data_IF_798300981496
#
_entry.id   IF_798300981496
#
_cell.length_a   1.000
_cell.length_b   1.000
_cell.length_c   1.000
_cell.angle_alpha   90.00
_cell.angle_beta   90.00
_cell.angle_gamma   90.00
#
_symmetry.space_group_name_H-M   'P 1'
#
loop_
_entity.id
_entity.type
_entity.pdbx_description
1 polymer ?
#
# COMPACT_ATOMS: atom_id res chain seq x y z
N UNK A 1 2.63 4.61 22.78
CA UNK A 1 1.21 4.72 21.92
C UNK A 1 2.73 4.97 20.56
N UNK A 2 1.70 4.78 19.25
CA UNK A 2 2.44 5.52 17.69
C UNK A 2 2.22 6.89 18.07
N UNK A 3 3.20 7.76 17.65
CA UNK A 3 3.18 8.96 18.28
C UNK A 3 2.61 9.43 16.37
N UNK A 4 3.20 8.88 15.75
CA UNK A 4 2.82 9.60 14.12
C UNK A 4 2.01 7.92 13.28
N UNK A 5 1.03 8.27 13.45
CA UNK A 5 0.37 7.39 11.81
C UNK A 5 0.57 7.79 10.37
N UNK A 6 1.81 7.33 9.94
CA UNK A 6 1.21 7.17 8.46
C UNK A 6 0.33 7.28 7.27
N UNK A 7 0.36 8.26 6.78
CA UNK A 7 -0.63 8.17 5.29
C UNK A 7 -0.41 7.00 4.44
N UNK A 8 -1.11 6.45 4.40
CA UNK A 8 -1.04 5.33 3.96
C UNK A 8 -1.92 4.94 2.22
N UNK A 9 -1.39 4.84 0.83
CA UNK A 9 -2.46 4.14 0.01
C UNK A 9 -1.79 2.85 -0.38
N UNK A 10 -3.22 2.08 -0.56
CA UNK A 10 -2.88 0.44 -0.84
C UNK A 10 -3.78 0.62 -2.35
N UNK A 11 -2.71 0.46 -3.47
CA UNK A 11 -3.24 0.60 -4.64
C UNK A 11 -3.46 -0.89 -5.22
N UNK A 12 -5.07 -1.22 -5.55
CA UNK A 12 -5.37 -2.46 -6.19
C UNK A 12 -5.56 -3.16 -7.31
N UNK A 13 -5.33 -1.40 -7.77
CA UNK A 13 -4.99 -1.68 -9.50
C UNK A 13 -4.55 -0.28 -9.52
N UNK A 14 -3.65 -0.62 -11.30
CA UNK A 14 -2.63 0.18 -11.53
C UNK A 14 -3.45 1.26 -12.62
N UNK A 15 -4.59 0.63 -13.94
CA UNK A 15 -5.45 0.97 -14.83
C UNK A 15 -6.63 0.67 -15.23
N UNK A 16 -7.89 0.93 -14.19
CA UNK A 16 -7.90 2.87 -14.05
C UNK A 16 -7.08 2.22 -12.13
N UNK A 17 -7.48 3.47 -11.78
CA UNK A 17 -6.91 3.57 -10.29
C UNK A 17 -7.64 3.08 -9.25
N UNK A 18 -7.42 2.12 -8.85
CA UNK A 18 -7.98 1.55 -7.16
C UNK A 18 -7.80 1.79 -6.31
N UNK A 19 -8.07 2.54 -5.62
CA UNK A 19 -8.19 2.56 -3.75
C UNK A 19 -8.47 1.39 -3.00
N UNK A 20 -8.04 0.62 -2.22
CA UNK A 20 -8.45 -0.90 -1.58
C UNK A 20 -9.76 -0.37 -0.87
N UNK A 21 -10.57 -1.19 -0.59
CA UNK A 21 -11.75 -1.56 0.10
C UNK A 21 -11.66 -2.32 0.97
N UNK A 22 -12.70 -2.87 1.48
CA UNK A 22 -13.17 -4.26 2.15
C UNK A 22 -12.16 -3.62 3.56
N UNK A 23 -11.54 -4.96 3.94
CA UNK A 23 -10.96 -5.15 5.20
C UNK A 23 -9.54 -4.32 5.18
N UNK A 24 -9.03 -4.04 4.17
CA UNK A 24 -7.96 -3.26 3.88
C UNK A 24 -7.73 -2.23 4.76
N UNK A 25 -8.50 -0.70 4.84
CA UNK A 25 -8.38 0.10 5.12
C UNK A 25 -8.36 -0.51 6.97
N UNK A 26 -9.05 -1.10 7.32
CA UNK A 26 -8.80 -1.81 8.71
C UNK A 26 -7.38 -2.20 9.14
N UNK A 27 -6.73 -3.12 8.30
CA UNK A 27 -5.41 -3.66 8.66
C UNK A 27 -4.55 -2.51 8.81
N UNK A 28 -4.70 -1.23 7.64
CA UNK A 28 -3.62 -0.39 7.62
C UNK A 28 -4.45 0.33 9.14
N UNK A 29 -4.78 0.54 9.65
CA UNK A 29 -5.27 1.44 11.02
C UNK A 29 -4.69 0.51 12.20
N UNK A 30 -4.76 -1.03 12.03
CA UNK A 30 -4.55 -1.57 13.08
C UNK A 30 -2.78 -2.21 13.11
N UNK A 31 -2.72 -1.97 11.79
CA UNK A 31 -1.21 -2.02 11.36
C UNK A 31 -0.02 0.20 11.86
N UNK A 32 -1.37 0.35 12.41
CA UNK A 32 -0.93 2.10 12.70
C UNK A 32 -0.50 3.31 11.48
N UNK A 33 -1.26 2.59 10.62
CA UNK A 33 -0.95 4.16 9.21
C UNK A 33 -1.98 4.20 9.55
N UNK A 34 -3.02 5.41 8.45
CA UNK A 34 -4.47 5.92 7.93
C UNK A 34 -4.50 5.79 6.63
N UNK A 35 -5.66 5.37 6.37
CA UNK A 35 -6.40 5.31 4.47
C UNK A 35 -6.74 6.33 4.81
N UNK A 36 -7.19 7.30 3.55
CA UNK A 36 -7.59 8.48 3.70
C UNK A 36 -8.23 8.22 1.86
N UNK A 37 -8.04 7.65 1.16
CA UNK A 37 -8.47 7.31 -0.42
C UNK A 37 -9.47 5.86 -0.49
N UNK A 38 -9.00 4.94 0.20
CA UNK A 38 -10.06 3.81 0.82
C UNK A 38 -11.59 3.51 1.31
N UNK A 39 -12.01 2.83 1.36
CA UNK A 39 -13.74 2.78 2.10
C UNK A 39 -13.36 1.47 2.95
N UNK A 40 -13.44 1.83 4.35
CA UNK A 40 -13.94 0.10 5.27
C UNK A 40 -15.42 -0.28 4.90
N UNK A 41 -15.12 -1.87 4.98
CA UNK A 41 -16.33 -2.66 4.39
C UNK A 41 -16.76 -2.44 3.69
N UNK A 42 -16.06 -1.55 2.70
CA UNK A 42 -17.05 -1.05 1.58
C UNK A 42 -15.58 -1.95 0.25
N UNK A 43 -16.95 -2.07 -1.30
CA UNK A 43 -15.95 -2.32 -2.39
C UNK A 43 -14.84 -1.66 -2.71
N UNK A 44 -14.15 -1.76 -3.06
CA UNK A 44 -12.95 -1.04 -3.69
C UNK A 44 -13.14 -0.25 -4.50
N UNK A 45 -12.45 1.00 -4.62
CA UNK A 45 -13.27 2.56 -5.11
C UNK A 45 -11.91 2.92 -6.26
N UNK A 46 -12.38 3.38 -7.52
CA UNK A 46 -11.88 4.11 -8.33
C UNK A 46 -12.16 5.43 -7.69
N UNK A 47 -10.91 5.81 -7.70
CA UNK A 47 -9.85 7.27 -7.54
C UNK A 47 -9.19 7.79 -8.81
N UNK A 48 -9.01 9.00 -8.94
CA UNK A 48 -8.25 9.83 -9.62
C UNK A 48 -6.45 10.10 -9.24
N UNK A 49 -5.61 9.98 -10.11
CA UNK A 49 -4.40 10.30 -9.91
C UNK A 49 -4.42 12.02 -9.01
N UNK A 50 -5.12 12.72 -9.18
CA UNK A 50 -5.07 14.20 -8.49
C UNK A 50 -5.31 13.86 -6.86
N UNK A 51 -6.15 12.90 -6.53
CA UNK A 51 -6.01 12.43 -5.25
C UNK A 51 -5.44 12.17 -4.84
N UNK A 52 -4.32 11.01 -5.09
CA UNK A 52 -3.65 10.71 -4.78
C UNK A 52 -2.50 11.76 -4.32
N UNK A 53 -2.10 12.62 -5.49
CA UNK A 53 -1.16 13.62 -5.31
C UNK A 53 -1.66 14.58 -3.88
N UNK A 54 -3.15 14.75 -4.04
CA UNK A 54 -3.74 15.93 -3.04
C UNK A 54 -3.30 15.12 -0.85
N UNK A 55 -3.47 13.57 -1.26
CA UNK A 55 -3.82 12.76 -0.21
C UNK A 55 -2.39 12.88 0.26
N UNK A 56 -1.51 13.11 -0.54
CA UNK A 56 0.56 12.88 -0.46
C UNK A 56 0.79 11.48 0.71
N UNK A 57 0.19 10.52 0.06
CA UNK A 57 0.41 9.39 0.95
C UNK A 57 2.02 9.05 1.35
N UNK A 58 2.43 8.60 2.31
CA UNK A 58 3.89 8.81 2.87
C UNK A 58 4.43 7.07 2.81
N UNK A 59 3.83 6.33 2.01
CA UNK A 59 3.71 4.76 2.60
C UNK A 59 2.53 4.38 0.96
N UNK A 60 3.31 4.09 -0.33
CA UNK A 60 2.19 3.17 -1.49
C UNK A 60 2.89 1.77 -0.94
N UNK A 61 1.40 0.72 -1.17
CA UNK A 61 1.69 -0.18 -1.09
C UNK A 61 0.70 -0.40 -2.57
N UNK A 62 1.33 -1.16 -3.78
CA UNK A 62 1.12 -1.65 -4.84
C UNK A 62 0.72 -3.28 -4.49
N UNK A 63 -0.39 -3.62 -4.69
CA UNK A 63 -1.09 -4.68 -4.39
C UNK A 63 -2.18 -5.28 -5.25
N UNK A 64 -1.91 -5.43 -6.68
CA UNK A 64 -2.57 -5.58 -7.65
C UNK A 64 -3.07 -7.43 -7.62
N UNK A 65 -4.18 -7.98 -7.46
CA UNK A 65 -4.48 -9.25 -6.78
C UNK A 65 -3.99 -10.28 -7.85
N UNK A 66 -3.76 -9.78 -8.96
CA UNK A 66 -3.62 -10.93 -10.57
C UNK A 66 -2.03 -10.73 -11.01
N UNK A 67 -0.86 -9.78 -9.90
CA UNK A 67 0.30 -9.73 -10.20
C UNK A 67 0.87 -10.28 -9.08
N UNK A 68 2.07 -11.03 -9.59
CA UNK A 68 3.47 -11.36 -8.88
C UNK A 68 3.86 -10.03 -8.12
N UNK A 69 4.68 -9.84 -7.33
CA UNK A 69 5.91 -8.62 -6.90
C UNK A 69 6.69 -8.29 -8.33
N UNK A 70 6.93 -9.65 -8.87
CA UNK A 70 8.24 -9.22 -10.13
C UNK A 70 7.47 -8.85 -11.40
N UNK A 71 5.84 -8.80 -11.16
CA UNK A 71 4.96 -8.01 -12.34
C UNK A 71 5.01 -6.80 -11.92
N UNK A 72 4.27 -6.60 -10.46
CA UNK A 72 4.16 -5.30 -10.23
C UNK A 72 5.23 -4.36 -10.58
N UNK A 73 6.34 -4.41 -10.35
CA UNK A 73 7.39 -3.58 -10.44
C UNK A 73 7.57 -3.50 -12.38
N UNK A 74 7.20 -4.40 -13.19
CA UNK A 74 7.55 -4.57 -14.60
C UNK A 74 6.03 -3.35 -14.91
N UNK A 75 5.18 -3.26 -13.89
CA UNK A 75 4.39 -2.22 -14.21
C UNK A 75 3.77 -1.14 -13.48
N UNK A 76 5.51 -0.77 -12.56
CA UNK A 76 5.22 0.80 -11.77
C UNK A 76 5.26 1.69 -13.26
N UNK A 77 5.63 1.85 -14.19
CA UNK A 77 5.76 2.98 -15.26
C UNK A 77 4.33 3.33 -15.54
N UNK A 78 2.93 2.76 -15.31
CA UNK A 78 2.09 3.15 -15.11
C UNK A 78 1.55 4.05 -14.18
N UNK A 79 2.63 4.12 -13.13
CA UNK A 79 2.40 5.19 -11.90
C UNK A 79 3.33 5.96 -12.01
N UNK A 80 4.49 5.42 -12.39
CA UNK A 80 5.83 6.79 -12.14
C UNK A 80 5.95 7.68 -13.36
N UNK A 81 5.32 7.22 -14.32
CA UNK A 81 5.30 8.60 -15.37
C UNK A 81 3.79 9.44 -15.27
N UNK A 82 3.33 8.95 -13.99
CA UNK A 82 1.97 10.46 -14.16
C UNK A 82 2.80 11.58 -12.88
N UNK A 83 2.28 12.84 -13.95
CA UNK A 83 2.50 13.96 -13.21
C UNK A 83 2.63 14.09 -11.73
N UNK A 84 3.63 14.81 -10.95
CA UNK A 84 3.51 14.70 -9.43
C UNK A 84 4.19 13.90 -8.84
N UNK A 85 4.49 11.93 -9.60
CA UNK A 85 5.10 11.62 -9.02
C UNK A 85 6.14 11.24 -7.85
N UNK A 86 7.15 11.72 -8.76
CA UNK A 86 8.72 12.55 -8.06
C UNK A 86 7.46 13.52 -6.88
N UNK A 87 7.05 13.91 -6.59
CA UNK A 87 6.58 15.28 -5.84
C UNK A 87 6.24 14.32 -4.22
N UNK A 88 5.05 13.14 -4.64
CA UNK A 88 4.66 12.26 -3.60
C UNK A 88 5.69 11.96 -2.45
N UNK A 89 5.22 12.07 -1.74
CA UNK A 89 6.23 11.80 -0.12
C UNK A 89 6.77 10.13 0.28
N UNK A 90 5.88 9.40 -0.44
CA UNK A 90 6.15 8.10 -0.31
C UNK A 90 7.68 7.76 -1.31
N UNK A 91 7.22 8.55 -2.83
CA UNK A 91 8.18 7.95 -3.59
C UNK A 91 9.68 8.74 -3.54
N UNK A 92 10.03 10.00 -2.82
CA UNK A 92 10.92 11.04 -2.58
C UNK A 92 11.20 10.19 -0.90
N UNK A 93 10.79 9.62 -0.43
CA UNK A 93 11.19 8.47 0.82
C UNK A 93 11.63 6.90 0.34
N UNK A 94 11.30 6.42 -0.86
CA UNK A 94 12.08 5.14 -1.35
C UNK A 94 11.11 4.09 -0.43
N UNK A 95 9.86 5.00 -0.13
CA UNK A 95 8.78 3.84 0.37
C UNK A 95 7.29 3.44 -0.91
N UNK A 96 7.47 2.83 -1.41
CA UNK A 96 6.99 2.60 -2.61
C UNK A 96 7.26 0.65 -2.80
N UNK A 97 5.80 0.12 -2.29
CA UNK A 97 6.58 -1.19 -1.96
C UNK A 97 5.64 -2.00 -3.00
N UNK A 98 6.16 -3.31 -3.62
CA UNK A 98 5.21 -4.10 -4.13
C UNK A 98 4.90 -5.54 -3.07
N UNK A 99 4.02 -5.77 -2.75
CA UNK A 99 3.80 -6.72 -2.02
C UNK A 99 2.50 -8.32 -2.51
N UNK A 100 3.37 -9.13 -1.70
CA UNK A 100 2.17 -10.48 -1.85
C UNK A 100 0.75 -10.59 -1.30
N UNK A 101 0.14 -10.28 -2.20
CA UNK A 101 -1.32 -10.22 -2.06
C UNK A 101 -2.23 -11.30 -1.44
N UNK A 102 -1.66 -12.50 -1.46
CA UNK A 102 -1.67 -13.43 -1.03
C UNK A 102 -2.29 -13.51 1.11
N UNK A 103 -1.51 -12.54 1.41
CA UNK A 103 -1.95 -12.11 2.38
C UNK A 103 -2.65 -11.46 2.67
N UNK A 104 -3.12 -10.45 1.60
CA UNK A 104 -4.20 -9.26 2.25
C UNK A 104 -5.73 -9.45 1.19
N UNK A 105 -5.57 -10.32 0.27
CA UNK A 105 -7.45 -10.63 -0.37
C UNK A 105 -8.12 -11.58 -0.17
N UNK A 106 -7.56 -12.58 0.57
CA UNK A 106 -7.94 -13.88 1.74
C UNK A 106 -8.48 -13.95 2.34
N UNK A 107 -9.87 -13.90 3.14
CA UNK A 107 -10.35 -14.15 4.48
C UNK A 107 -10.00 -15.64 4.94
N UNK A 108 -9.39 -14.91 6.46
CA UNK A 108 -8.77 -16.17 6.71
C UNK A 108 -7.43 -16.12 8.01
N UNK A 109 -6.91 -16.50 8.48
CA UNK A 109 -6.00 -16.59 9.63
C UNK A 109 -4.43 -15.38 8.84
N UNK A 110 -4.29 -15.75 7.90
CA UNK A 110 -3.20 -15.04 6.89
C UNK A 110 -3.18 -13.91 6.95
N UNK A 111 -4.75 -12.71 7.21
CA UNK A 111 -4.70 -11.30 7.12
C UNK A 111 -3.63 -10.98 8.60
N UNK A 112 -3.34 -11.39 9.34
CA UNK A 112 -2.80 -11.38 10.99
C UNK A 112 -1.51 -10.60 10.78
N UNK A 113 -0.99 -11.93 9.38
CA UNK A 113 0.74 -11.82 8.65
C UNK A 113 0.33 -10.48 7.78
N UNK A 114 -0.76 -10.40 7.01
CA UNK A 114 -0.78 -9.18 6.41
C UNK A 114 -0.25 -7.79 7.48
N UNK A 115 -1.55 -7.62 8.41
CA UNK A 115 -1.22 -6.46 9.64
C UNK A 115 0.08 -6.46 10.01
N UNK A 116 0.83 -7.54 10.29
CA UNK A 116 2.62 -7.99 10.71
C UNK A 116 3.79 -6.91 9.71
N UNK A 117 3.48 -7.62 8.12
CA UNK A 117 3.90 -6.75 6.94
C UNK A 117 3.40 -5.68 7.04
N UNK A 118 2.68 -4.70 7.06
CA UNK A 118 2.31 -3.48 7.20
C UNK A 118 2.89 -2.85 8.35
N UNK A 119 2.49 -3.49 9.24
CA UNK A 119 3.25 -2.87 10.93
C UNK A 119 4.46 -2.28 10.52
N UNK A 120 5.15 -3.40 10.22
CA UNK A 120 6.57 -3.46 9.51
C UNK A 120 7.53 -2.64 8.53
N UNK A 121 6.54 -2.32 7.52
CA UNK A 121 6.52 -1.13 6.48
C UNK A 121 6.29 0.01 6.95
N UNK A 122 5.45 -0.11 7.74
CA UNK A 122 4.96 1.47 8.64
C UNK A 122 6.01 2.20 9.51
N UNK A 123 6.25 1.03 10.45
CA UNK A 123 7.46 1.36 11.55
C UNK A 123 8.58 0.70 11.39
N UNK A 124 9.71 1.18 11.04
CA UNK A 124 10.84 -0.12 10.24
C UNK A 124 11.41 -0.03 11.31
N UNK A 125 12.10 0.89 12.48
CA UNK A 125 12.27 1.21 13.66
C UNK A 125 11.88 0.15 14.98
N UNK A 126 10.35 -0.33 14.69
CA UNK A 126 9.82 -0.67 15.98
C UNK A 126 9.78 -2.46 15.91
N UNK A 127 9.53 -2.93 14.36
CA UNK A 127 8.82 -4.36 14.23
C UNK A 127 10.59 -4.65 12.91
N UNK A 128 11.19 -5.72 12.94
CA UNK A 128 11.85 -6.90 11.69
C UNK A 128 11.22 -6.55 10.83
N UNK A 129 11.93 -6.24 9.61
CA UNK A 129 11.86 -6.54 8.37
C UNK A 129 11.27 -7.54 8.03
N UNK A 130 10.06 -7.34 7.16
CA UNK A 130 9.58 -8.54 6.64
C UNK A 130 10.61 -9.78 6.10
N UNK A 131 10.36 -11.05 5.79
CA UNK A 131 10.82 -12.00 5.25
C UNK A 131 11.16 -11.48 3.68
N UNK A 132 11.88 -11.86 2.90
CA UNK A 132 12.51 -11.78 1.34
C UNK A 132 10.87 -12.89 1.10
N UNK A 133 10.77 -11.97 -0.10
CA UNK A 133 9.19 -12.96 -1.03
C UNK A 133 8.10 -12.30 -0.13
N UNK A 134 7.64 -11.05 0.94
CA UNK A 134 6.18 -10.45 1.11
C UNK A 134 6.10 -9.36 0.99
N UNK A 135 7.04 -8.65 0.59
CA UNK A 135 7.50 -7.11 0.34
C UNK A 135 8.64 -6.78 -0.51
N UNK A 136 8.23 -5.84 -1.06
CA UNK A 136 9.75 -5.18 -2.30
C UNK A 136 9.90 -3.80 -2.39
N UNK A 137 10.86 -3.07 -1.95
CA UNK A 137 11.13 -1.78 -2.65
C UNK A 137 11.34 -1.37 -3.93
N UNK A 138 10.17 -0.46 -4.74
CA UNK A 138 10.07 -0.07 -6.05
C UNK A 138 10.96 0.71 -6.27
N UNK A 139 11.37 1.72 -5.54
CA UNK A 139 12.07 3.04 -5.83
C UNK A 139 13.15 3.26 -5.04
#
# INVERSE_FOLDING_TARGET
PVTARPRVWCAEWLDPLMAAGHWIPEMIELAGGRDGLGRAGEDSVRIEWGDVVRYDPEIILVMPCSFSMARTKRELPHLSRRPGWGSVSAVKAGRVFAVDTSYFHRQGPRLIEGVRIMAALFHPKRFPTPPAGRARALV
#
